data_IF_442163014666
#
_entry.id   IF_442163014666
#
_cell.length_a   1.000
_cell.length_b   1.000
_cell.length_c   1.000
_cell.angle_alpha   90.00
_cell.angle_beta   90.00
_cell.angle_gamma   90.00
#
_symmetry.space_group_name_H-M   'P 1'
#
loop_
_entity.id
_entity.type
_entity.pdbx_description
1 polymer ?
#
# COMPACT_ATOMS: atom_id res chain seq x y z
N UNK A 1 -31.70 0.03 49.87
CA UNK A 1 -29.94 -0.73 50.01
C UNK A 1 -29.74 -1.04 48.62
N UNK A 2 -29.00 -0.36 48.09
CA UNK A 2 -28.04 -0.63 46.62
C UNK A 2 -27.12 -2.12 47.39
N UNK A 3 -28.02 -3.20 46.54
CA UNK A 3 -26.59 -4.18 46.18
C UNK A 3 -26.11 -4.11 44.60
N UNK A 4 -24.73 -4.26 44.84
CA UNK A 4 -23.75 -4.14 43.59
C UNK A 4 -24.47 -5.24 42.62
N UNK A 5 -24.47 -5.07 41.51
CA UNK A 5 -24.23 -6.04 40.05
C UNK A 5 -23.34 -6.26 39.84
N UNK A 6 -22.89 -8.36 40.33
CA UNK A 6 -21.67 -9.17 39.89
C UNK A 6 -22.89 -9.31 38.61
N UNK A 7 -22.13 -9.01 37.78
CA UNK A 7 -22.27 -9.48 35.95
C UNK A 7 -22.32 -11.13 35.91
N UNK A 8 -23.71 -11.15 35.20
CA UNK A 8 -23.86 -12.99 34.76
C UNK A 8 -22.63 -13.60 34.39
N UNK A 9 -22.33 -14.83 35.29
CA UNK A 9 -20.81 -15.32 34.83
C UNK A 9 -21.09 -16.37 33.56
N UNK A 10 -21.35 -15.53 33.12
CA UNK A 10 -21.64 -15.96 31.00
C UNK A 10 -21.22 -15.02 30.27
N UNK A 11 -21.71 -13.42 30.78
CA UNK A 11 -21.19 -12.50 29.96
C UNK A 11 -19.43 -12.43 30.28
N UNK A 12 -19.09 -12.35 31.70
CA UNK A 12 -17.57 -12.28 31.87
C UNK A 12 -16.84 -13.58 31.48
N UNK A 13 -17.79 -14.85 30.66
CA UNK A 13 -16.68 -15.85 30.11
C UNK A 13 -16.41 -15.44 28.84
N UNK A 14 -17.85 -14.94 28.07
CA UNK A 14 -18.09 -14.00 26.49
C UNK A 14 -16.93 -13.29 26.36
N UNK A 15 -16.44 -12.21 27.47
CA UNK A 15 -15.41 -11.56 27.27
C UNK A 15 -13.96 -11.68 27.48
N UNK A 16 -14.20 -13.01 28.55
CA UNK A 16 -12.81 -13.16 28.69
C UNK A 16 -12.53 -14.39 27.47
N UNK A 17 -13.38 -14.74 26.32
CA UNK A 17 -13.16 -15.76 25.18
C UNK A 17 -12.58 -14.42 23.99
N UNK A 18 -13.46 -13.28 24.59
CA UNK A 18 -12.76 -12.48 22.78
C UNK A 18 -11.02 -11.60 23.30
N UNK A 19 -11.06 -11.50 24.49
CA UNK A 19 -9.82 -10.73 25.23
C UNK A 19 -9.00 -11.94 24.79
N UNK A 20 -9.16 -13.15 25.03
CA UNK A 20 -8.33 -14.59 24.87
C UNK A 20 -7.89 -14.17 23.29
N UNK A 21 -9.32 -14.33 22.59
CA UNK A 21 -8.75 -14.26 21.09
C UNK A 21 -8.10 -13.18 20.36
N UNK A 22 -8.20 -11.82 20.88
CA UNK A 22 -7.49 -10.87 20.39
C UNK A 22 -6.00 -10.64 20.86
N UNK A 23 -5.66 -11.27 22.22
CA UNK A 23 -3.84 -11.33 22.44
C UNK A 23 -3.61 -12.25 21.86
N UNK A 24 -4.83 -13.86 21.40
CA UNK A 24 -3.77 -14.95 20.76
C UNK A 24 -3.06 -14.33 18.98
N UNK A 25 -4.08 -13.19 18.60
CA UNK A 25 -4.08 -12.61 17.30
C UNK A 25 -2.68 -12.02 17.40
N UNK A 26 -2.45 -11.46 18.15
CA UNK A 26 -1.57 -10.00 18.40
C UNK A 26 0.16 -11.12 18.42
N UNK A 27 -0.10 -11.84 19.21
CA UNK A 27 1.21 -13.39 19.18
C UNK A 27 1.29 -14.02 18.04
N UNK A 28 0.56 -14.36 17.93
CA UNK A 28 0.84 -14.95 16.33
C UNK A 28 1.10 -14.34 15.13
N UNK A 29 0.73 -12.70 14.92
CA UNK A 29 0.80 -12.01 14.04
C UNK A 29 2.25 -11.23 14.23
N UNK A 30 2.75 -11.13 15.36
CA UNK A 30 4.03 -10.82 16.27
C UNK A 30 5.16 -11.33 15.46
N UNK A 31 4.66 -12.74 16.11
CA UNK A 31 5.83 -13.83 15.92
C UNK A 31 6.03 -14.27 14.50
N UNK A 32 5.12 -14.28 13.75
CA UNK A 32 5.00 -14.51 11.85
C UNK A 32 6.16 -13.15 11.92
N UNK A 33 6.21 -11.74 11.91
CA UNK A 33 6.67 -10.97 11.54
C UNK A 33 7.94 -11.25 12.15
N UNK A 34 8.15 -11.28 13.41
CA UNK A 34 9.53 -11.57 13.67
C UNK A 34 10.04 -13.18 12.95
N UNK A 35 9.35 -13.63 12.47
CA UNK A 35 10.57 -14.29 11.52
C UNK A 35 10.85 -13.91 10.28
N UNK A 36 10.14 -13.35 9.38
CA UNK A 36 10.03 -12.93 7.90
C UNK A 36 11.33 -11.44 8.37
N UNK A 37 11.23 -10.91 9.66
CA UNK A 37 12.27 -10.14 10.14
C UNK A 37 13.75 -10.70 10.27
N UNK A 38 13.91 -11.61 11.22
CA UNK A 38 15.10 -12.68 10.36
C UNK A 38 15.87 -12.83 9.18
N UNK A 39 14.37 -13.22 8.60
CA UNK A 39 14.72 -13.62 6.87
C UNK A 39 15.19 -12.16 6.43
N UNK A 40 15.48 -11.12 6.57
CA UNK A 40 15.67 -9.93 5.99
C UNK A 40 14.61 -9.13 4.91
N UNK A 41 12.87 -10.25 5.22
CA UNK A 41 11.91 -9.76 4.73
C UNK A 41 11.32 -8.66 5.01
N UNK A 42 11.25 -7.38 4.93
CA UNK A 42 11.02 -6.02 5.92
C UNK A 42 9.87 -5.70 5.18
N UNK A 43 9.32 -5.70 4.07
CA UNK A 43 8.28 -5.39 3.85
C UNK A 43 6.66 -6.28 4.36
N UNK A 44 7.34 -7.75 4.06
CA UNK A 44 6.03 -8.87 4.65
C UNK A 44 6.40 -9.26 6.36
N UNK A 45 7.45 -8.69 6.65
CA UNK A 45 7.40 -8.69 8.35
C UNK A 45 6.47 -7.35 8.82
N UNK A 46 6.40 -6.23 8.02
CA UNK A 46 5.81 -4.91 8.26
C UNK A 46 3.86 -5.18 8.36
N UNK A 47 3.98 -5.85 7.29
CA UNK A 47 2.14 -6.68 7.18
C UNK A 47 1.95 -7.02 8.43
N UNK A 48 2.78 -8.28 9.07
CA UNK A 48 2.77 -9.21 10.04
C UNK A 48 2.42 -8.10 11.59
N UNK A 49 3.19 -6.86 11.50
CA UNK A 49 3.05 -6.45 12.37
C UNK A 49 1.88 -5.02 12.19
N UNK A 50 1.55 -5.25 11.18
CA UNK A 50 0.63 -4.02 10.99
C UNK A 50 -0.68 -4.86 11.28
N UNK A 51 -1.03 -6.27 10.77
CA UNK A 51 -1.65 -7.19 11.35
C UNK A 51 -2.06 -6.93 12.72
N UNK A 52 -0.74 -7.07 13.35
CA UNK A 52 -0.59 -7.49 15.09
C UNK A 52 -1.13 -6.14 15.59
N UNK A 53 -1.25 -4.91 15.22
CA UNK A 53 -1.70 -3.96 15.55
C UNK A 53 -3.21 -3.62 15.46
N UNK A 54 -3.85 -4.48 14.53
CA UNK A 54 -5.12 -4.40 14.41
C UNK A 54 -6.16 -5.26 15.82
N UNK A 55 -5.38 -6.21 16.43
CA UNK A 55 -5.85 -6.89 17.41
C UNK A 55 -4.87 -6.33 18.73
N UNK A 56 -4.07 -5.04 18.99
CA UNK A 56 -3.59 -4.87 20.16
C UNK A 56 -4.47 -4.29 20.78
N UNK A 57 -4.94 -4.38 22.30
CA UNK A 57 -5.20 -3.32 23.17
C UNK A 57 -4.62 -1.77 23.05
N UNK A 58 -5.50 -1.06 23.33
CA UNK A 58 -4.93 0.38 23.17
C UNK A 58 -4.24 0.70 24.92
N UNK A 59 -2.96 1.17 24.55
CA UNK A 59 -1.94 1.67 26.02
C UNK A 59 -1.66 0.31 26.61
N UNK A 60 -1.38 -1.02 25.61
CA UNK A 60 -0.71 -2.29 26.07
C UNK A 60 0.34 -2.45 25.69
N UNK A 61 1.15 -3.37 26.51
CA UNK A 61 2.80 -4.08 25.97
C UNK A 61 2.13 -4.25 24.68
N UNK A 62 1.78 -4.62 24.02
CA UNK A 62 1.56 -5.79 22.87
C UNK A 62 1.82 -4.44 21.48
N UNK A 63 1.08 -3.07 21.79
CA UNK A 63 0.88 -2.51 20.90
C UNK A 63 2.08 -1.97 20.88
N UNK A 64 2.95 -1.25 22.05
CA UNK A 64 4.05 -0.78 22.53
C UNK A 64 5.14 -1.96 21.52
N UNK A 65 4.97 -3.19 21.68
CA UNK A 65 5.98 -4.17 20.89
C UNK A 65 5.69 -4.10 19.30
N UNK A 66 4.62 -4.01 18.61
CA UNK A 66 4.11 -3.98 17.51
C UNK A 66 4.65 -2.84 16.43
N UNK A 67 4.49 -1.72 17.59
CA UNK A 67 5.10 -0.26 16.87
C UNK A 67 6.45 -0.12 17.09
N UNK A 68 7.11 -1.45 18.06
CA UNK A 68 8.82 -1.17 18.34
C UNK A 68 8.96 -2.45 17.44
N UNK A 69 8.34 -3.17 16.74
CA UNK A 69 9.28 -4.22 15.80
C UNK A 69 8.74 -3.62 14.25
N UNK A 70 7.68 -2.65 14.16
CA UNK A 70 7.05 -1.97 12.66
C UNK A 70 8.35 -1.21 12.28
N UNK A 71 9.05 -0.50 13.80
CA UNK A 71 10.35 0.76 13.27
C UNK A 71 11.13 -0.21 13.63
N UNK A 72 11.97 -1.55 14.01
CA UNK A 72 12.76 -1.74 13.07
C UNK A 72 12.95 -2.06 11.75
N UNK A 73 11.75 -2.48 11.00
CA UNK A 73 11.69 -2.89 9.90
C UNK A 73 11.68 -1.23 8.65
N UNK A 74 11.12 0.14 9.10
CA UNK A 74 11.93 1.39 8.92
C UNK A 74 13.06 1.89 9.04
N UNK A 75 13.62 1.26 10.08
CA UNK A 75 15.51 1.34 10.29
C UNK A 75 15.91 0.84 9.03
N UNK A 76 15.38 -0.82 8.84
CA UNK A 76 16.47 -1.27 8.16
C UNK A 76 15.72 -0.84 6.52
N UNK A 77 14.67 -0.06 6.19
CA UNK A 77 14.49 0.08 4.72
C UNK A 77 14.82 1.88 4.85
N UNK A 78 15.74 2.10 5.85
CA UNK A 78 16.49 3.80 5.88
C UNK A 78 15.22 4.42 5.96
N UNK A 79 14.15 4.29 6.18
CA UNK A 79 12.97 5.21 6.47
C UNK A 79 12.88 5.52 7.69
N UNK A 80 14.15 6.62 7.80
CA UNK A 80 14.18 7.16 9.11
C UNK A 80 13.27 7.75 9.63
N UNK A 81 12.88 8.61 8.90
CA UNK A 81 11.53 9.47 9.66
C UNK A 81 10.09 8.85 10.24
N UNK A 82 10.06 7.64 9.50
CA UNK A 82 8.47 6.88 9.74
C UNK A 82 8.98 6.21 11.00
N UNK A 83 10.51 5.68 11.33
CA UNK A 83 11.26 4.78 11.98
C UNK A 83 11.03 5.55 13.56
N UNK A 84 11.09 6.74 13.39
CA UNK A 84 11.46 8.13 14.83
C UNK A 84 9.67 7.88 15.25
N UNK A 85 8.91 8.41 14.17
CA UNK A 85 7.04 8.17 14.36
C UNK A 85 6.66 6.96 15.15
N UNK A 86 7.23 5.73 14.58
CA UNK A 86 7.01 4.69 15.40
C UNK A 86 8.16 4.42 16.76
N UNK A 87 8.97 5.13 16.97
CA UNK A 87 9.21 4.59 18.26
C UNK A 87 8.97 6.13 18.89
N UNK A 88 8.15 7.08 18.65
CA UNK A 88 7.32 7.80 19.71
C UNK A 88 6.31 7.02 19.87
N UNK A 89 5.96 6.85 19.02
CA UNK A 89 4.15 5.86 19.43
C UNK A 89 4.46 4.43 20.07
N UNK A 90 5.42 3.60 19.93
CA UNK A 90 5.25 2.68 21.04
C UNK A 90 6.12 2.93 22.27
N UNK A 91 6.73 4.27 22.61
CA UNK A 91 6.94 5.28 24.48
C UNK A 91 6.16 5.95 24.76
N UNK A 92 4.89 5.97 24.13
CA UNK A 92 3.78 6.46 24.25
C UNK A 92 2.73 5.31 25.02
N UNK A 93 3.08 3.99 24.76
CA UNK A 93 2.22 3.02 25.81
C UNK A 93 2.94 2.77 27.06
N UNK A 94 2.64 1.59 27.31
CA UNK A 94 2.66 0.14 28.73
C UNK A 94 4.16 -0.23 27.72
N UNK A 95 5.30 0.77 27.74
CA UNK A 95 6.67 0.38 27.11
C UNK A 95 7.75 -0.67 27.76
N UNK A 96 8.08 -1.95 27.55
CA UNK A 96 8.72 -2.42 28.27
C UNK A 96 10.27 -2.22 28.84
N UNK A 97 10.59 -2.29 29.43
CA UNK A 97 12.13 -1.57 30.01
C UNK A 97 12.98 -2.23 28.96
N UNK A 98 13.15 -3.84 28.77
CA UNK A 98 13.73 -4.20 28.00
C UNK A 98 14.19 -3.83 26.55
N UNK A 99 12.41 -2.95 25.99
CA UNK A 99 12.21 -2.78 24.36
C UNK A 99 12.84 -1.26 24.98
N UNK A 100 12.62 -0.67 25.72
CA UNK A 100 12.98 0.98 25.47
C UNK A 100 14.38 1.19 25.48
N UNK A 101 14.63 0.01 25.67
CA UNK A 101 16.81 -0.05 25.42
C UNK A 101 17.23 0.00 24.31
N UNK A 102 16.34 -0.60 23.34
CA UNK A 102 16.27 -1.00 22.04
C UNK A 102 16.20 0.09 21.07
N UNK A 103 14.19 0.90 21.14
CA UNK A 103 14.06 1.95 20.74
C UNK A 103 14.95 3.16 20.80
N UNK A 104 15.45 3.26 22.11
CA UNK A 104 17.05 4.92 22.51
C UNK A 104 17.64 4.66 21.28
N UNK A 105 18.62 3.17 21.68
CA UNK A 105 19.37 3.08 20.71
C UNK A 105 19.33 3.03 19.10
N UNK A 106 17.69 3.13 18.60
CA UNK A 106 17.65 2.50 17.53
C UNK A 106 17.26 4.44 16.84
N UNK A 107 16.39 5.14 17.79
CA UNK A 107 16.23 6.91 17.63
C UNK A 107 17.79 7.40 17.79
N UNK A 108 18.39 6.99 18.47
CA UNK A 108 19.89 7.79 18.24
C UNK A 108 20.88 7.36 16.76
N UNK A 109 20.25 6.62 16.39
CA UNK A 109 20.99 6.05 15.30
C UNK A 109 20.53 6.99 13.90
N UNK A 110 19.14 6.74 13.74
CA UNK A 110 18.10 7.41 12.99
C UNK A 110 18.24 8.85 13.13
N UNK A 111 18.28 9.38 14.28
CA UNK A 111 18.43 10.34 14.49
C UNK A 111 20.21 11.30 13.93
N UNK A 112 21.55 10.59 13.92
CA UNK A 112 22.09 10.51 13.37
C UNK A 112 22.61 10.33 11.72
N UNK A 113 22.01 9.43 11.30
CA UNK A 113 21.51 9.31 10.01
C UNK A 113 21.10 10.36 9.21
N UNK A 114 20.28 11.08 9.78
CA UNK A 114 19.13 12.21 9.56
C UNK A 114 20.20 13.63 9.68
N UNK A 115 20.98 13.50 10.51
CA UNK A 115 21.82 14.81 10.58
C UNK A 115 23.28 14.94 9.63
N UNK A 116 23.65 13.30 9.67
CA UNK A 116 24.92 13.05 8.53
C UNK A 116 24.70 12.47 7.41
N UNK A 117 23.28 12.69 6.89
CA UNK A 117 22.87 12.90 6.17
C UNK A 117 22.59 14.61 5.50
N UNK A 118 23.30 15.35 4.70
CA UNK A 118 23.49 16.41 4.57
C UNK A 118 21.76 16.31 3.71
N UNK A 119 20.68 17.41 4.15
CA UNK A 119 19.47 16.93 3.92
C UNK A 119 19.01 16.10 2.73
N UNK A 120 18.70 15.14 3.02
CA UNK A 120 18.11 14.02 2.03
C UNK A 120 16.66 15.16 1.86
N UNK A 121 16.92 16.45 0.85
CA UNK A 121 15.73 16.79 0.45
C UNK A 121 15.38 15.53 -0.52
N UNK A 122 13.94 15.55 0.13
CA UNK A 122 12.97 14.54 0.06
C UNK A 122 12.99 14.53 -1.95
N UNK A 123 13.53 13.13 -2.83
CA UNK A 123 14.08 13.29 -3.88
C UNK A 123 12.73 13.64 -4.64
N UNK A 124 12.37 15.15 -4.48
CA UNK A 124 11.18 15.80 -5.67
C UNK A 124 11.37 15.79 -7.11
N UNK A 125 11.37 14.86 -7.57
CA UNK A 125 11.49 14.20 -9.18
C UNK A 125 10.02 15.22 -9.86
N UNK A 126 11.03 16.26 -10.69
CA UNK A 126 10.00 17.19 -11.29
C UNK A 126 9.83 16.29 -12.52
N UNK A 127 8.66 16.68 -13.25
CA UNK A 127 8.37 15.93 -14.43
C UNK A 127 9.05 16.95 -16.15
N UNK A 128 9.41 15.93 -16.28
CA UNK A 128 10.42 16.75 -18.14
C UNK A 128 9.57 17.53 -18.65
N UNK A 129 9.69 18.80 -18.71
CA UNK A 129 9.45 19.69 -20.05
C UNK A 129 8.24 20.20 -19.29
N UNK A 130 7.66 20.31 -17.80
CA UNK A 130 6.24 20.40 -17.47
C UNK A 130 4.85 19.27 -17.29
N UNK A 131 3.83 19.53 -16.95
CA UNK A 131 2.59 18.85 -17.30
C UNK A 131 2.10 18.85 -18.65
N UNK A 132 1.73 17.96 -19.08
CA UNK A 132 0.78 17.93 -20.01
C UNK A 132 -0.58 18.65 -19.85
N UNK A 133 -1.19 18.99 -20.83
CA UNK A 133 -2.51 19.51 -20.98
C UNK A 133 -3.67 18.87 -20.46
N UNK A 134 -3.95 17.95 -20.56
CA UNK A 134 -4.55 16.64 -20.51
C UNK A 134 -4.01 16.02 -18.92
N UNK A 135 -2.75 15.82 -19.17
CA UNK A 135 -2.96 15.17 -17.84
C UNK A 135 -1.36 15.84 -17.21
N UNK A 136 -1.73 16.77 -16.69
CA UNK A 136 -0.37 17.19 -15.69
C UNK A 136 0.37 16.12 -15.00
N UNK A 137 0.23 15.12 -14.49
CA UNK A 137 0.87 14.20 -14.43
C UNK A 137 2.11 13.36 -15.02
N UNK A 138 2.08 13.77 -16.34
CA UNK A 138 2.48 13.17 -17.48
C UNK A 138 3.54 14.43 -18.37
N UNK A 139 4.40 14.10 -18.72
CA UNK A 139 5.46 15.08 -19.72
C UNK A 139 4.25 15.79 -20.68
N UNK A 140 4.53 16.88 -20.98
CA UNK A 140 4.34 18.13 -21.77
C UNK A 140 4.69 17.31 -23.29
N UNK A 141 5.74 16.42 -23.30
CA UNK A 141 6.39 15.80 -24.72
C UNK A 141 5.94 14.12 -24.60
N UNK A 142 4.84 13.81 -24.08
CA UNK A 142 4.56 12.48 -24.16
C UNK A 142 2.82 12.85 -24.72
N UNK A 143 2.50 11.83 -25.43
CA UNK A 143 1.14 11.41 -25.88
C UNK A 143 0.41 10.40 -25.95
N UNK A 144 -0.71 10.31 -25.47
CA UNK A 144 -1.48 8.88 -25.73
C UNK A 144 -1.93 8.71 -27.28
N UNK A 145 -1.95 7.51 -27.21
CA UNK A 145 -2.78 7.50 -28.71
C UNK A 145 -3.25 5.89 -29.08
N UNK A 146 -3.88 5.83 -29.58
CA UNK A 146 -3.89 3.73 -30.15
C UNK A 146 -3.24 3.67 -31.56
N UNK A 147 -2.31 2.17 -30.74
CA UNK A 147 -1.68 1.74 -31.91
C UNK A 147 -2.94 0.49 -32.25
N UNK A 148 -2.74 0.24 -33.82
CA UNK A 148 -3.54 -0.79 -34.32
C UNK A 148 -3.22 -2.35 -33.84
N UNK A 149 -2.10 -2.69 -33.65
CA UNK A 149 -1.44 -3.95 -33.02
C UNK A 149 -1.76 -3.98 -31.26
N UNK A 150 -1.34 -2.84 -30.51
CA UNK A 150 -1.35 -2.96 -29.33
C UNK A 150 -2.46 -2.30 -28.57
N UNK A 151 -3.41 -1.43 -29.14
CA UNK A 151 -4.36 -0.57 -28.57
C UNK A 151 -3.45 0.44 -27.46
N UNK A 152 -4.48 0.88 -26.81
CA UNK A 152 -3.82 2.26 -26.30
C UNK A 152 -2.25 2.03 -25.72
N UNK A 153 -1.56 3.16 -26.29
CA UNK A 153 -0.22 3.43 -26.06
C UNK A 153 0.23 4.67 -25.67
N UNK A 154 1.46 4.92 -25.13
CA UNK A 154 2.54 6.35 -25.24
C UNK A 154 3.46 6.44 -26.00
N UNK A 155 3.36 7.38 -26.63
CA UNK A 155 4.44 7.80 -27.22
C UNK A 155 5.37 8.80 -27.04
N UNK A 156 6.51 9.00 -27.34
CA UNK A 156 7.53 10.53 -27.67
C UNK A 156 6.68 11.38 -28.25
N UNK A 157 7.02 12.56 -28.33
CA UNK A 157 6.64 14.03 -29.41
C UNK A 157 7.96 14.38 -29.58
N UNK A 158 9.24 14.13 -29.24
CA UNK A 158 10.53 14.62 -28.93
C UNK A 158 11.46 13.10 -28.76
N UNK A 159 12.30 13.82 -29.22
CA UNK A 159 14.01 12.89 -28.50
C UNK A 159 13.86 13.42 -26.94
N UNK A 160 14.11 12.02 -26.06
CA UNK A 160 14.43 12.03 -24.77
C UNK A 160 15.41 11.50 -24.12
N UNK A 161 15.94 12.03 -23.56
CA UNK A 161 17.39 11.45 -22.65
C UNK A 161 16.78 10.13 -22.18
N UNK A 162 18.04 9.06 -21.80
CA UNK A 162 17.76 8.24 -20.97
C UNK A 162 18.34 9.27 -18.99
N UNK A 163 17.46 8.68 -18.13
CA UNK A 163 17.45 9.20 -16.83
C UNK A 163 16.22 10.62 -16.94
N UNK A 164 15.41 11.03 -17.64
CA UNK A 164 14.48 11.82 -17.24
C UNK A 164 13.48 11.05 -16.77
N UNK A 165 12.42 11.77 -15.90
CA UNK A 165 11.08 11.60 -15.41
C UNK A 165 10.23 12.13 -16.29
N UNK A 166 9.55 11.24 -16.62
CA UNK A 166 8.49 11.51 -17.59
C UNK A 166 7.22 11.21 -17.23
N UNK A 167 6.98 10.62 -15.93
CA UNK A 167 5.56 10.69 -15.39
C UNK A 167 5.76 10.66 -13.80
N UNK A 168 4.74 11.70 -12.93
CA UNK A 168 4.81 10.85 -11.49
C UNK A 168 3.25 11.25 -11.45
N UNK A 169 2.92 9.56 -10.82
CA UNK A 169 1.14 9.65 -10.87
C UNK A 169 1.26 9.28 -9.51
N UNK A 170 -0.12 10.18 -8.45
CA UNK A 170 -0.24 9.53 -7.78
C UNK A 170 -1.43 8.19 -7.66
N UNK A 171 -1.64 7.19 -6.99
CA UNK A 171 -2.59 6.37 -7.24
C UNK A 171 -3.96 6.67 -7.02
N UNK A 172 -5.12 6.09 -7.99
CA UNK A 172 -6.21 6.83 -8.17
C UNK A 172 -7.07 5.65 -7.08
N UNK A 173 -6.28 4.93 -6.16
CA UNK A 173 -6.78 3.98 -5.33
C UNK A 173 -5.60 3.14 -4.79
N UNK A 174 -5.72 2.51 -3.38
CA UNK A 174 -4.65 1.74 -2.61
C UNK A 174 -5.80 0.82 -1.60
N UNK A 175 -5.64 -0.28 -2.10
CA UNK A 175 -5.98 -1.39 -1.37
C UNK A 175 -5.21 -2.16 0.09
N UNK A 176 -5.69 -2.04 1.58
CA UNK A 176 -4.26 -2.47 1.83
C UNK A 176 -3.85 -3.81 2.06
N UNK A 177 -4.94 -4.70 1.74
CA UNK A 177 -4.86 -6.38 1.57
C UNK A 177 -4.78 -6.85 0.04
N UNK A 178 -3.58 -7.45 -0.44
CA UNK A 178 -2.81 -7.93 -1.55
C UNK A 178 -3.74 -8.73 -2.11
N UNK A 179 -4.67 -9.48 -1.34
CA UNK A 179 -5.51 -10.91 -1.57
C UNK A 179 -6.41 -10.68 -1.86
N UNK A 180 -7.33 -9.43 -1.81
CA UNK A 180 -8.34 -9.02 -2.40
C UNK A 180 -8.86 -9.62 -3.47
N UNK A 181 -7.76 -9.82 -4.54
CA UNK A 181 -7.66 -10.31 -6.03
C UNK A 181 -8.23 -11.52 -6.14
N UNK A 182 -7.29 -12.42 -5.00
CA UNK A 182 -7.53 -13.97 -5.51
C UNK A 182 -9.68 -14.15 -5.32
N UNK A 183 -10.15 -13.68 -5.00
CA UNK A 183 -11.65 -13.58 -5.28
C UNK A 183 -12.57 -12.57 -5.53
N UNK A 184 -12.48 -12.08 -7.03
CA UNK A 184 -13.21 -11.35 -7.57
C UNK A 184 -14.30 -11.07 -6.87
N UNK A 185 -15.55 -12.42 -7.19
CA UNK A 185 -16.70 -12.31 -6.95
C UNK A 185 -17.13 -12.73 -5.62
N UNK A 186 -15.88 -12.96 -4.72
CA UNK A 186 -16.19 -13.04 -3.28
C UNK A 186 -16.53 -11.62 -3.09
N UNK A 187 -15.26 -10.95 -2.95
CA UNK A 187 -15.14 -9.05 -3.00
C UNK A 187 -16.21 -8.37 -3.54
N UNK A 188 -16.64 -8.59 -4.65
CA UNK A 188 -18.20 -7.98 -5.22
C UNK A 188 -19.21 -8.50 -4.35
N UNK A 189 -19.05 -9.80 -4.19
CA UNK A 189 -20.85 -10.04 -3.25
C UNK A 189 -20.61 -9.31 -2.08
N UNK A 190 -19.40 -9.45 -1.31
CA UNK A 190 -19.57 -8.90 0.05
C UNK A 190 -19.50 -7.58 0.00
N UNK A 191 -18.81 -6.64 -0.71
CA UNK A 191 -18.86 -5.15 -0.87
C UNK A 191 -20.17 -4.97 -1.43
N UNK A 192 -20.80 -5.18 -2.48
CA UNK A 192 -22.32 -5.14 -2.48
C UNK A 192 -23.44 -5.68 -1.11
N UNK A 193 -23.16 -6.55 -0.66
CA UNK A 193 -23.89 -7.17 0.99
C UNK A 193 -23.51 -5.76 1.71
N UNK A 194 -22.48 -5.04 2.33
CA UNK A 194 -22.02 -4.50 2.97
C UNK A 194 -22.61 -2.91 2.65
N UNK A 195 -22.56 -2.93 1.55
CA UNK A 195 -23.21 -1.37 0.80
C UNK A 195 -24.96 -1.45 1.04
N UNK A 196 -25.48 -2.71 0.42
CA UNK A 196 -26.95 -2.59 1.03
C UNK A 196 -27.06 -2.84 2.41
N UNK A 197 -26.30 -2.80 3.58
CA UNK A 197 -26.31 -2.92 4.86
C UNK A 197 -26.73 -1.15 5.11
N UNK A 198 -26.30 -0.65 4.14
CA UNK A 198 -26.80 1.10 4.89
C UNK A 198 -28.15 1.84 4.04
N UNK A 199 -28.76 2.17 4.74
CA UNK A 199 -30.41 2.35 4.52
C UNK A 199 -30.51 3.68 3.58
N UNK A 200 -28.97 4.51 4.10
CA UNK A 200 -29.02 5.48 2.60
C UNK A 200 -28.79 4.91 1.26
N UNK A 201 -28.33 4.25 1.33
CA UNK A 201 -27.68 3.43 0.08
C UNK A 201 -28.72 2.63 -0.58
N UNK A 202 -29.92 1.83 0.27
CA UNK A 202 -30.33 0.63 -0.05
C UNK A 202 -32.10 1.51 -0.15
N UNK A 203 -32.24 2.66 0.30
CA UNK A 203 -33.58 3.08 0.45
C UNK A 203 -33.07 4.30 -0.34
N UNK A 204 -32.55 5.01 -0.73
CA UNK A 204 -32.72 6.26 -1.52
C UNK A 204 -31.67 6.16 -2.87
N UNK A 205 -30.16 5.83 -2.70
CA UNK A 205 -29.68 5.83 -3.86
C UNK A 205 -30.30 4.47 -4.40
N UNK A 206 -30.53 3.34 -4.67
CA UNK A 206 -30.32 2.26 -4.50
C UNK A 206 -31.72 1.22 -4.74
N UNK A 207 -32.26 2.22 -4.61
CA UNK A 207 -34.14 1.82 -4.18
C UNK A 207 -34.92 0.77 -5.16
N UNK A 208 -34.41 0.54 -6.24
CA UNK A 208 -35.02 -0.70 -7.46
C UNK A 208 -33.93 -1.44 -7.76
N UNK A 209 -34.27 -2.76 -8.17
CA UNK A 209 -33.65 -4.23 -8.79
C UNK A 209 -32.64 -3.45 -9.71
N UNK A 210 -33.15 -2.12 -10.75
CA UNK A 210 -32.43 -1.77 -11.83
C UNK A 210 -31.07 -1.23 -11.35
N UNK A 211 -31.24 -0.38 -10.69
CA UNK A 211 -30.60 0.27 -9.82
C UNK A 211 -29.42 -0.10 -8.76
N UNK A 212 -30.03 -1.35 -8.34
CA UNK A 212 -28.90 -2.26 -7.85
C UNK A 212 -27.99 -3.35 -8.86
N UNK A 213 -29.31 -3.75 -9.73
CA UNK A 213 -28.14 -3.82 -10.90
C UNK A 213 -26.98 -3.40 -11.38
N UNK A 214 -27.16 -2.25 -11.51
CA UNK A 214 -26.22 -0.97 -11.78
C UNK A 214 -25.08 -0.93 -10.63
N UNK A 215 -25.17 -0.84 -9.44
CA UNK A 215 -24.23 -0.59 -8.68
C UNK A 215 -23.74 -2.21 -8.75
N UNK A 216 -24.40 -3.57 -9.16
CA UNK A 216 -23.59 -4.36 -8.93
C UNK A 216 -22.76 -4.55 -9.69
N UNK A 217 -23.17 -3.81 -11.25
CA UNK A 217 -22.19 -3.84 -12.55
C UNK A 217 -21.12 -2.96 -11.90
N UNK A 218 -21.10 -1.76 -11.46
CA UNK A 218 -20.10 -1.40 -11.29
C UNK A 218 -18.72 -1.23 -10.18
N UNK A 219 -19.82 -1.96 -9.71
CA UNK A 219 -19.06 -3.26 -8.40
C UNK A 219 -17.93 -4.07 -9.24
N UNK A 220 -18.59 -4.84 -9.88
CA UNK A 220 -17.82 -6.21 -10.47
C UNK A 220 -17.15 -5.69 -11.60
N UNK A 221 -17.17 -4.10 -12.34
CA UNK A 221 -16.59 -3.25 -13.04
C UNK A 221 -14.90 -3.21 -12.47
N UNK A 222 -15.22 -2.57 -11.15
CA UNK A 222 -14.02 -1.95 -10.28
C UNK A 222 -13.40 -3.23 -9.85
N UNK A 223 -13.88 -4.17 -9.22
CA UNK A 223 -12.77 -5.13 -8.93
C UNK A 223 -11.99 -5.69 -9.82
N UNK A 224 -12.89 -6.57 -11.03
CA UNK A 224 -12.06 -6.57 -12.20
C UNK A 224 -11.12 -5.60 -13.20
N UNK A 225 -11.21 -4.25 -12.73
CA UNK A 225 -10.30 -3.65 -13.36
C UNK A 225 -9.04 -3.62 -12.04
N UNK A 226 -9.25 -3.56 -11.22
CA UNK A 226 -8.19 -3.75 -10.26
C UNK A 226 -7.51 -4.54 -9.89
N UNK A 227 -8.36 -6.24 -10.40
CA UNK A 227 -7.14 -7.16 -10.55
C UNK A 227 -6.46 -7.33 -11.68
N UNK A 228 -7.10 -6.26 -12.57
CA UNK A 228 -5.90 -6.21 -13.86
C UNK A 228 -5.23 -5.13 -13.99
N UNK A 229 -5.27 -4.03 -13.24
CA UNK A 229 -4.42 -2.80 -13.29
C UNK A 229 -3.99 -2.35 -12.25
N UNK A 230 -4.17 -3.41 -11.27
CA UNK A 230 -3.28 -2.58 -10.17
C UNK A 230 -2.52 -3.22 -9.51
N UNK A 231 -0.93 -2.51 -9.23
CA UNK A 231 0.49 -2.85 -8.83
C UNK A 231 0.86 -3.06 -7.38
N UNK A 232 1.56 -4.14 -7.44
CA UNK A 232 1.87 -4.34 -5.49
C UNK A 232 2.47 -3.53 -5.25
N UNK A 233 2.51 -3.02 -4.03
CA UNK A 233 3.65 -1.81 -3.26
C UNK A 233 3.43 -1.84 -2.10
N UNK A 234 4.80 -3.12 -1.48
CA UNK A 234 4.89 -3.03 -0.19
C UNK A 234 3.34 -3.84 0.58
N UNK A 235 3.27 -5.23 -0.07
CA UNK A 235 1.77 -5.18 0.86
C UNK A 235 0.30 -4.52 0.27
N UNK A 236 0.80 -3.59 -0.24
CA UNK A 236 -0.53 -2.74 -0.56
C UNK A 236 -0.91 -3.18 -2.18
N UNK A 237 -2.26 -3.25 -2.74
CA UNK A 237 -2.83 -2.79 -4.35
C UNK A 237 -3.00 -1.47 -4.52
N UNK A 238 -2.36 -0.75 -5.52
CA UNK A 238 -2.17 0.49 -5.88
C UNK A 238 -2.76 0.44 -7.33
N UNK A 239 -4.36 1.28 -7.57
CA UNK A 239 -4.51 1.16 -9.18
C UNK A 239 -4.16 2.80 -9.66
N UNK A 240 -2.83 2.59 -10.21
CA UNK A 240 -2.76 3.95 -11.61
C UNK A 240 -3.42 4.12 -12.72
N UNK A 241 -3.74 4.62 -13.26
CA UNK A 241 -4.58 5.42 -14.67
C UNK A 241 -3.23 5.61 -15.60
N UNK A 242 -2.66 6.77 -15.93
CA UNK A 242 -1.07 6.47 -16.75
C UNK A 242 -0.77 5.51 -16.70
N UNK A 243 -0.48 4.65 -15.98
CA UNK A 243 0.94 3.59 -15.94
C UNK A 243 0.33 2.13 -17.07
N UNK A 244 -1.46 2.11 -16.52
CA UNK A 244 -2.79 1.53 -17.68
C UNK A 244 -2.07 1.61 -19.16
N UNK A 245 -1.75 2.46 -19.72
CA UNK A 245 -1.28 2.77 -21.14
C UNK A 245 0.21 2.28 -21.96
N UNK A 246 1.15 2.05 -20.77
CA UNK A 246 2.24 1.20 -21.19
C UNK A 246 2.27 -0.09 -21.49
N UNK A 247 2.34 0.07 -22.84
CA UNK A 247 2.70 -1.67 -23.34
C UNK A 247 3.97 -2.52 -22.74
N UNK A 248 3.51 -4.03 -22.51
CA UNK A 248 5.04 -4.46 -22.55
C UNK A 248 6.02 -4.32 -23.70
N UNK A 249 7.10 -4.84 -23.35
CA UNK A 249 8.71 -5.09 -23.81
C UNK A 249 9.49 -5.70 -23.31
N UNK A 250 10.10 -7.34 -23.31
CA UNK A 250 11.03 -7.68 -22.54
C UNK A 250 12.65 -6.43 -23.13
N UNK A 251 12.42 -5.58 -23.70
CA UNK A 251 13.65 -4.57 -23.60
C UNK A 251 12.59 -3.53 -23.70
N UNK A 252 12.25 -3.24 -22.26
CA UNK A 252 11.72 -1.66 -22.10
C UNK A 252 12.61 -0.06 -21.88
N UNK A 253 12.60 0.61 -22.38
CA UNK A 253 12.78 2.44 -22.68
C UNK A 253 12.56 2.81 -21.72
N UNK A 254 11.74 2.87 -20.29
CA UNK A 254 10.96 3.34 -19.04
C UNK A 254 10.88 2.04 -18.05
N UNK A 255 11.17 2.67 -16.71
CA UNK A 255 11.14 1.85 -15.60
C UNK A 255 10.44 2.66 -14.40
N UNK A 256 9.63 1.81 -13.59
CA UNK A 256 8.93 2.47 -12.64
C UNK A 256 9.66 2.08 -11.49
N UNK A 257 9.51 3.78 -10.18
CA UNK A 257 10.24 3.69 -9.43
C UNK A 257 9.15 4.02 -8.28
N UNK A 258 8.95 3.52 -7.47
CA UNK A 258 7.82 3.71 -6.49
C UNK A 258 8.26 4.75 -5.26
N UNK A 259 7.13 5.41 -4.54
CA UNK A 259 8.17 6.16 -3.32
C UNK A 259 6.36 6.89 -2.63
N UNK A 260 5.94 5.70 -1.60
CA UNK A 260 4.53 5.58 -0.98
C UNK A 260 3.85 5.14 -2.12
N UNK A 261 2.90 6.03 -2.63
CA UNK A 261 1.64 6.14 -3.13
C UNK A 261 1.90 6.32 -4.63
N UNK A 262 3.02 7.04 -5.01
CA UNK A 262 3.40 8.10 -6.06
C UNK A 262 4.28 6.81 -6.57
N UNK A 263 3.73 6.91 -8.30
CA UNK A 263 4.63 5.77 -8.97
C UNK A 263 5.11 7.23 -10.01
N UNK A 264 6.52 6.61 -10.08
CA UNK A 264 7.38 7.81 -10.96
C UNK A 264 8.29 7.25 -12.61
N UNK A 265 7.76 7.35 -13.14
CA UNK A 265 8.17 6.60 -14.39
C UNK A 265 9.79 7.31 -15.23
N UNK A 266 10.47 6.75 -15.36
CA UNK A 266 11.83 7.48 -15.76
C UNK A 266 12.08 6.42 -17.08
N UNK A 267 12.72 7.68 -17.95
CA UNK A 267 13.41 6.90 -19.23
C UNK A 267 14.93 5.83 -18.42
N UNK A 268 15.26 5.27 -19.08
CA UNK A 268 16.35 3.94 -19.09
C UNK A 268 17.04 3.97 -20.19
N UNK A 269 16.34 4.47 -21.49
CA UNK A 269 17.04 4.09 -22.46
C UNK A 269 16.86 5.30 -22.74
N UNK A 270 17.59 6.07 -24.37
CA UNK A 270 17.43 7.01 -24.75
C UNK A 270 15.63 7.03 -25.99
N UNK A 271 14.80 7.69 -26.08
CA UNK A 271 13.95 7.48 -27.14
C UNK A 271 13.63 8.62 -28.02
N UNK A 272 13.21 8.12 -29.12
CA UNK A 272 13.23 9.02 -30.26
C UNK A 272 11.66 9.56 -30.35
N UNK A 273 11.35 11.08 -31.02
CA UNK A 273 10.25 10.85 -31.60
C UNK A 273 9.75 10.29 -32.03
N UNK A 274 8.47 9.97 -31.68
CA UNK A 274 7.21 9.44 -32.06
C UNK A 274 7.86 7.54 -32.02
N UNK A 275 8.85 7.77 -31.28
CA UNK A 275 9.04 6.39 -30.42
C UNK A 275 7.95 5.65 -29.57
N UNK A 276 7.42 4.54 -29.48
CA UNK A 276 6.88 4.38 -27.67
C UNK A 276 7.44 3.74 -26.89
N UNK A 277 6.89 4.10 -25.70
CA UNK A 277 7.16 4.18 -24.29
C UNK A 277 6.96 2.34 -23.85
N UNK A 278 7.85 1.56 -23.60
CA UNK A 278 7.40 0.30 -23.30
C UNK A 278 8.19 0.37 -21.65
N UNK A 279 7.14 -0.24 -20.82
CA UNK A 279 7.51 -0.87 -19.49
C UNK A 279 7.76 -2.74 -19.99
N UNK A 280 8.43 -3.29 -18.74
CA UNK A 280 8.26 -4.56 -18.30
C UNK A 280 6.68 -4.44 -17.15
N UNK A 281 6.09 -5.73 -17.56
CA UNK A 281 4.87 -6.20 -16.81
C UNK A 281 6.08 -7.18 -16.32
N UNK A 282 5.47 -7.24 -14.06
CA UNK A 282 6.27 -8.23 -13.52
C UNK A 282 5.64 -9.05 -13.90
N UNK A 283 6.58 -10.32 -14.59
CA UNK A 283 6.63 -11.42 -14.89
C UNK A 283 6.44 -11.96 -13.51
N UNK A 284 5.14 -12.89 -12.97
CA UNK A 284 5.36 -13.71 -11.69
C UNK A 284 6.60 -14.56 -11.82
N UNK A 285 7.39 -14.49 -10.72
CA UNK A 285 8.29 -15.28 -10.41
C UNK A 285 8.04 -16.63 -10.98
N UNK A 286 8.68 -16.79 -12.18
CA UNK A 286 8.62 -18.16 -12.71
C UNK A 286 9.32 -19.40 -11.35
N UNK A 287 8.45 -20.31 -10.91
CA UNK A 287 8.09 -21.50 -10.05
C UNK A 287 8.51 -21.68 -10.83
N UNK A 288 9.77 -22.56 -11.23
CA UNK A 288 10.39 -24.01 -12.00
C UNK A 288 11.88 -23.84 -11.91
N UNK A 289 12.36 -24.20 -10.46
CA UNK A 289 13.25 -25.16 -10.57
C UNK A 289 14.16 -25.39 -9.19
#
# INVERSE_FOLDING_TARGET
>A
KRTSGEGSPFVNLLENVESVASITGVIDAGSKGNEKFVMRKFMDAMSLYNKSLCFAENDSENIALAYGNRSACFFHLKEYKKCLTDISLAMDQECPEHLLSKLVKRREKCEKEIASGNNIEEYRPEIRSGGNEAFPECSADLRIQNSESMGRCVVSCVDIPAGETVIIEEALFAHPDPSCVEDPLGLASDSYKSLMTREFIRELLFDTEKKQSFLVHLILQHVVITSTNSSEIGGEKFVFILSSYFNHSCEPNVSYANQHNRLICLTIRPIRAGEQLYVRYNDEVDGET
#
